data_IF_074429985289
#
_entry.id   IF_074429985289
#
_cell.length_a   1.000
_cell.length_b   1.000
_cell.length_c   1.000
_cell.angle_alpha   90.00
_cell.angle_beta   90.00
_cell.angle_gamma   90.00
#
_symmetry.space_group_name_H-M   'P 1'
#
loop_
_entity.id
_entity.type
_entity.pdbx_description
1 polymer ?
#
# COMPACT_ATOMS: atom_id res chain seq x y z
N UNK A 1 -30.52 9.97 -8.80
CA UNK A 1 -29.67 10.82 -9.24
C UNK A 1 -30.12 11.76 -9.99
N UNK A 2 -31.18 12.11 -10.41
CA UNK A 2 -31.69 12.83 -11.31
C UNK A 2 -31.88 14.06 -10.53
N UNK A 3 -33.11 13.57 -9.10
CA UNK A 3 -32.45 15.10 -7.57
C UNK A 3 -30.99 15.28 -7.36
N UNK A 4 -30.50 15.07 -7.94
CA UNK A 4 -28.70 15.47 -7.02
C UNK A 4 -28.64 16.55 -7.77
N UNK A 5 -29.03 16.15 -9.05
CA UNK A 5 -28.40 17.36 -10.26
C UNK A 5 -29.59 18.18 -10.36
N UNK A 6 -31.08 17.85 -9.91
CA UNK A 6 -31.10 19.06 -10.32
C UNK A 6 -31.37 20.64 -8.88
N UNK A 7 -30.88 19.36 -7.71
CA UNK A 7 -30.92 20.27 -6.38
C UNK A 7 -29.24 20.78 -6.87
N UNK A 8 -28.39 20.62 -7.94
CA UNK A 8 -26.87 21.66 -7.89
C UNK A 8 -27.26 22.64 -9.16
N UNK A 9 -28.14 22.69 -10.18
CA UNK A 9 -28.38 23.47 -10.43
C UNK A 9 -29.32 24.36 -10.05
N UNK A 10 -29.72 24.35 -9.07
CA UNK A 10 -31.18 25.32 -8.78
C UNK A 10 -30.20 26.49 -7.55
N UNK A 11 -28.71 25.89 -7.22
CA UNK A 11 -27.78 26.59 -6.36
C UNK A 11 -26.79 27.25 -7.38
N UNK A 12 -26.69 27.44 -8.60
CA UNK A 12 -25.99 27.95 -9.27
C UNK A 12 -27.25 29.15 -9.45
N UNK A 13 -27.38 30.41 -8.73
CA UNK A 13 -28.20 32.00 -8.77
C UNK A 13 -28.20 32.23 -10.27
N UNK A 14 -28.21 31.82 -11.94
CA UNK A 14 -28.27 32.53 -12.84
C UNK A 14 -30.02 31.77 -13.46
N UNK A 15 -30.71 32.83 -13.93
CA UNK A 15 -32.01 32.81 -14.02
C UNK A 15 -32.32 32.42 -15.60
N UNK A 16 -32.12 30.97 -15.88
CA UNK A 16 -32.30 30.49 -17.47
C UNK A 16 -33.30 31.04 -17.97
N UNK A 17 -33.52 31.37 -19.11
CA UNK A 17 -34.92 31.37 -19.67
C UNK A 17 -35.62 30.17 -19.78
N UNK A 18 -36.82 29.98 -19.11
CA UNK A 18 -37.44 28.42 -19.62
C UNK A 18 -37.32 27.62 -20.45
N UNK A 19 -37.22 28.25 -21.50
CA UNK A 19 -37.08 27.49 -23.02
C UNK A 19 -35.72 26.55 -23.12
N UNK A 20 -34.61 27.24 -22.72
CA UNK A 20 -33.46 26.76 -22.40
C UNK A 20 -32.73 25.51 -21.45
N UNK A 21 -33.32 25.75 -20.48
CA UNK A 21 -33.27 24.62 -19.20
C UNK A 21 -33.54 23.23 -19.93
N UNK A 22 -35.08 23.21 -20.70
CA UNK A 22 -35.86 21.95 -21.01
C UNK A 22 -34.35 21.20 -22.20
N UNK A 23 -34.25 22.12 -23.19
CA UNK A 23 -33.43 21.76 -24.06
C UNK A 23 -31.78 20.96 -23.82
N UNK A 24 -31.52 22.01 -22.78
CA UNK A 24 -29.93 21.43 -22.15
C UNK A 24 -30.16 20.04 -21.48
N UNK A 25 -30.82 20.06 -20.14
CA UNK A 25 -31.29 19.11 -19.62
C UNK A 25 -31.64 17.60 -20.83
N UNK A 26 -32.57 17.66 -21.49
CA UNK A 26 -33.25 16.47 -22.20
C UNK A 26 -31.81 16.34 -23.16
N UNK A 27 -31.24 17.02 -23.46
CA UNK A 27 -29.73 17.15 -24.72
C UNK A 27 -28.88 16.08 -23.46
N UNK A 28 -28.89 16.61 -22.59
CA UNK A 28 -27.28 15.85 -21.69
C UNK A 28 -28.11 14.27 -21.22
N UNK A 29 -29.41 14.30 -20.89
CA UNK A 29 -29.76 12.92 -20.56
C UNK A 29 -29.98 12.29 -21.75
N UNK A 30 -30.14 12.79 -23.08
CA UNK A 30 -30.65 11.63 -24.18
C UNK A 30 -28.78 11.49 -24.51
N UNK A 31 -27.99 12.13 -24.35
CA UNK A 31 -26.60 11.88 -24.53
C UNK A 31 -26.07 10.68 -23.66
N UNK A 32 -26.90 11.10 -22.69
CA UNK A 32 -26.18 9.57 -21.28
C UNK A 32 -27.14 8.33 -21.44
N UNK A 33 -28.27 8.81 -22.55
CA UNK A 33 -28.99 7.16 -22.93
C UNK A 33 -28.75 6.73 -24.18
N UNK A 34 -28.14 7.56 -24.49
CA UNK A 34 -27.05 7.25 -25.96
C UNK A 34 -25.74 6.33 -25.71
N UNK A 35 -25.42 6.87 -24.15
CA UNK A 35 -23.82 6.63 -24.24
C UNK A 35 -24.48 5.22 -22.97
N UNK A 36 -25.34 4.89 -22.71
CA UNK A 36 -25.71 3.78 -22.05
C UNK A 36 -26.47 2.62 -22.67
N UNK A 37 -26.90 3.06 -24.23
CA UNK A 37 -27.88 1.72 -25.14
C UNK A 37 -26.97 1.36 -26.00
N UNK A 38 -25.80 2.31 -26.33
CA UNK A 38 -24.52 1.71 -27.29
C UNK A 38 -23.62 0.44 -26.63
N UNK A 39 -23.82 -0.52 -27.14
CA UNK A 39 -23.63 -1.53 -26.45
C UNK A 39 -22.08 -1.60 -26.62
N UNK A 40 -21.28 -1.43 -25.29
CA UNK A 40 -19.54 -1.14 -25.75
C UNK A 40 -18.88 -2.25 -26.56
N UNK A 41 -18.85 -1.57 -27.62
CA UNK A 41 -18.21 -2.23 -28.82
C UNK A 41 -16.85 -2.46 -27.20
N UNK A 42 -15.98 -3.67 -27.34
CA UNK A 42 -15.31 -4.29 -26.32
C UNK A 42 -14.18 -2.95 -26.22
N UNK A 43 -13.78 -2.28 -24.77
CA UNK A 43 -12.91 -1.72 -24.39
C UNK A 43 -11.48 -2.63 -24.53
N UNK A 44 -11.38 -3.31 -25.87
CA UNK A 44 -9.67 -3.72 -25.72
C UNK A 44 -8.80 -2.14 -25.44
N UNK A 45 -8.21 -1.90 -24.37
CA UNK A 45 -7.56 -0.68 -24.09
C UNK A 45 -6.45 -1.28 -25.02
N UNK A 46 -5.95 -0.38 -25.93
CA UNK A 46 -5.14 -0.78 -27.03
C UNK A 46 -4.13 -1.41 -26.67
N UNK A 47 -3.73 -2.55 -26.43
CA UNK A 47 -2.78 -3.18 -26.61
C UNK A 47 -1.73 -3.01 -27.35
N UNK A 48 -1.72 -2.02 -28.45
CA UNK A 48 -0.75 -1.24 -29.12
C UNK A 48 -0.09 -0.29 -28.58
N UNK A 49 -1.06 0.63 -28.20
CA UNK A 49 -0.37 1.81 -26.98
C UNK A 49 0.42 1.50 -26.44
N UNK A 50 0.29 0.36 -25.72
CA UNK A 50 1.38 -0.27 -24.65
C UNK A 50 2.27 -0.47 -24.77
N UNK A 51 2.03 -1.26 -25.88
CA UNK A 51 3.29 -2.15 -26.65
C UNK A 51 4.21 -1.03 -27.65
N UNK A 52 3.81 -0.01 -28.03
CA UNK A 52 4.46 1.30 -28.53
C UNK A 52 5.26 2.37 -27.95
N UNK A 53 4.40 2.23 -26.48
CA UNK A 53 5.15 3.37 -25.60
C UNK A 53 5.98 2.68 -24.07
N UNK A 54 5.99 1.43 -24.43
CA UNK A 54 7.19 0.42 -23.83
C UNK A 54 8.61 1.32 -24.10
N UNK A 55 9.67 1.91 -23.14
CA UNK A 55 10.82 1.63 -23.92
C UNK A 55 11.70 0.44 -24.44
N UNK A 56 11.13 -0.47 -24.30
CA UNK A 56 11.79 -2.00 -24.81
C UNK A 56 11.85 -1.79 -26.08
N UNK A 57 10.96 -1.13 -26.87
CA UNK A 57 11.36 -1.20 -28.28
C UNK A 57 12.16 0.05 -28.35
N UNK A 58 12.85 1.10 -27.95
CA UNK A 58 13.62 2.14 -28.15
C UNK A 58 15.12 1.94 -27.86
N UNK A 59 15.29 0.81 -26.83
CA UNK A 59 16.92 0.41 -26.21
C UNK A 59 17.05 -0.95 -27.38
N UNK A 60 17.14 -0.25 -28.40
CA UNK A 60 17.87 -1.84 -29.21
C UNK A 60 19.60 -1.37 -28.78
N UNK A 61 20.05 -1.72 -27.56
CA UNK A 61 21.13 -1.11 -27.10
C UNK A 61 21.54 -2.19 -25.63
N UNK A 62 21.35 -3.00 -25.94
CA UNK A 62 22.27 -4.48 -25.10
C UNK A 62 22.22 -5.50 -25.72
N UNK A 63 23.10 -6.03 -26.59
CA UNK A 63 23.27 -6.96 -27.04
C UNK A 63 23.83 -8.10 -26.35
N UNK A 64 23.94 -8.18 -25.15
CA UNK A 64 24.83 -9.12 -24.84
C UNK A 64 24.15 -10.15 -23.93
N UNK A 65 22.70 -9.83 -23.47
CA UNK A 65 21.70 -10.98 -22.54
C UNK A 65 20.99 -11.57 -23.07
N UNK A 66 20.94 -11.36 -24.44
CA UNK A 66 19.60 -12.34 -25.24
C UNK A 66 19.80 -13.06 -26.23
N UNK A 67 21.75 -13.62 -25.90
CA UNK A 67 22.44 -14.66 -26.47
C UNK A 67 22.09 -16.09 -25.40
N UNK A 68 21.98 -15.80 -24.07
CA UNK A 68 22.12 -17.01 -23.70
C UNK A 68 20.76 -17.45 -23.15
N UNK A 69 19.89 -16.40 -23.70
CA UNK A 69 18.49 -16.97 -23.96
C UNK A 69 17.44 -17.68 -24.57
N UNK A 70 18.28 -17.05 -25.99
CA UNK A 70 18.05 -17.79 -27.34
C UNK A 70 19.14 -18.58 -27.61
N UNK A 71 20.09 -19.59 -26.71
CA UNK A 71 21.02 -20.37 -27.22
C UNK A 71 20.20 -21.14 -26.22
N UNK A 72 19.84 -21.26 -24.65
CA UNK A 72 19.45 -22.36 -24.14
C UNK A 72 18.42 -22.85 -25.08
N UNK A 73 17.15 -22.26 -25.64
CA UNK A 73 16.06 -22.57 -25.95
C UNK A 73 16.05 -23.42 -27.14
N UNK A 74 17.01 -23.08 -28.11
CA UNK A 74 17.32 -23.72 -29.68
C UNK A 74 17.62 -25.51 -29.56
N UNK A 75 18.15 -25.98 -28.26
CA UNK A 75 18.07 -27.12 -28.15
C UNK A 75 16.85 -28.24 -28.33
N UNK A 76 16.02 -27.84 -27.44
CA UNK A 76 14.75 -28.28 -27.53
C UNK A 76 13.51 -28.54 -28.59
N UNK A 77 14.76 -27.53 -30.00
CA UNK A 77 12.95 -28.04 -31.25
C UNK A 77 13.60 -28.88 -31.96
N UNK A 78 13.47 -30.27 -31.28
CA UNK A 78 12.85 -31.59 -32.27
C UNK A 78 11.38 -32.03 -31.88
N UNK A 79 10.22 -32.14 -32.68
CA UNK A 79 9.24 -32.65 -31.89
C UNK A 79 8.26 -31.87 -31.35
N UNK A 80 7.09 -31.93 -31.61
CA UNK A 80 5.67 -31.17 -31.33
C UNK A 80 6.07 -29.58 -30.82
N UNK A 81 4.94 -28.77 -31.90
CA UNK A 81 4.69 -27.28 -30.85
C UNK A 81 4.29 -27.58 -29.72
N UNK A 82 5.12 -27.62 -28.96
CA UNK A 82 4.69 -27.11 -27.79
C UNK A 82 3.58 -26.05 -27.53
N UNK A 83 2.16 -26.39 -26.86
CA UNK A 83 1.37 -25.77 -26.18
C UNK A 83 2.03 -25.06 -25.06
N UNK A 84 1.54 -23.72 -25.24
CA UNK A 84 2.15 -22.75 -24.03
C UNK A 84 1.74 -23.02 -22.42
N UNK A 85 2.77 -23.13 -21.80
CA UNK A 85 2.61 -23.47 -20.37
C UNK A 85 3.17 -22.72 -19.37
N UNK A 86 2.07 -22.29 -17.77
CA UNK A 86 2.42 -21.35 -17.42
C UNK A 86 4.30 -21.51 -16.57
N UNK A 87 4.75 -22.57 -16.64
CA UNK A 87 6.05 -23.11 -16.13
C UNK A 87 6.62 -22.00 -16.89
N UNK A 88 6.66 -21.82 -18.46
CA UNK A 88 7.32 -20.81 -19.64
C UNK A 88 7.65 -19.47 -18.92
N UNK A 89 6.34 -19.37 -18.58
CA UNK A 89 6.38 -18.12 -17.57
C UNK A 89 6.92 -18.04 -16.40
N UNK A 90 7.00 -18.90 -15.52
CA UNK A 90 7.60 -19.22 -13.90
C UNK A 90 8.99 -18.99 -14.66
N UNK A 91 9.80 -19.81 -15.22
CA UNK A 91 11.33 -20.01 -15.89
C UNK A 91 11.48 -18.08 -16.76
N UNK A 92 11.01 -17.66 -17.05
CA UNK A 92 11.21 -16.76 -17.60
C UNK A 92 11.46 -15.67 -16.49
N UNK A 93 10.93 -15.64 -15.70
CA UNK A 93 10.98 -14.60 -13.87
C UNK A 93 12.13 -14.91 -12.98
N UNK A 94 12.90 -16.02 -13.22
CA UNK A 94 13.58 -16.54 -13.07
C UNK A 94 15.31 -15.56 -12.97
N UNK A 95 15.55 -14.88 -13.90
CA UNK A 95 16.57 -14.25 -14.50
C UNK A 95 16.26 -12.11 -14.34
N UNK A 96 14.72 -11.84 -13.51
CA UNK A 96 14.37 -10.74 -13.79
C UNK A 96 14.89 -10.45 -11.80
N UNK A 97 15.80 -9.66 -12.55
CA UNK A 97 16.31 -8.23 -11.08
C UNK A 97 15.06 -7.31 -10.98
N UNK A 98 14.98 -6.21 -12.17
CA UNK A 98 14.12 -5.35 -11.61
C UNK A 98 12.81 -5.33 -12.48
N UNK A 99 12.03 -4.95 -11.89
CA UNK A 99 10.71 -4.42 -12.38
C UNK A 99 9.40 -3.21 -11.70
N UNK A 100 9.00 -3.00 -12.76
CA UNK A 100 8.10 -1.86 -12.45
C UNK A 100 6.87 -2.14 -12.71
N UNK A 101 5.94 -1.98 -11.98
CA UNK A 101 5.12 -2.01 -12.08
C UNK A 101 3.50 -1.04 -12.11
N UNK A 102 2.37 -0.70 -12.25
CA UNK A 102 1.87 0.06 -12.77
C UNK A 102 0.55 -0.71 -11.90
N UNK A 103 -0.47 -0.64 -10.81
CA UNK A 103 -2.12 -0.98 -10.90
C UNK A 103 -2.91 0.06 -10.93
N UNK A 104 -4.03 0.19 -11.52
CA UNK A 104 -4.90 0.83 -11.64
C UNK A 104 -6.46 0.76 -11.85
N UNK A 105 -7.00 1.01 -10.72
CA UNK A 105 -8.66 0.51 -10.06
C UNK A 105 -9.46 1.13 -11.22
N UNK A 106 -10.58 0.51 -12.01
CA UNK A 106 -11.73 0.53 -12.86
C UNK A 106 -12.23 2.08 -12.75
N UNK A 107 -11.98 3.02 -11.94
CA UNK A 107 -12.69 4.44 -11.57
C UNK A 107 -11.48 5.55 -11.02
N UNK A 108 -10.27 4.87 -11.29
CA UNK A 108 -9.30 5.94 -10.88
C UNK A 108 -7.73 6.14 -11.68
N UNK A 109 -7.90 6.79 -12.29
CA UNK A 109 -6.81 7.22 -13.46
C UNK A 109 -5.31 7.14 -12.85
N UNK A 110 -4.97 7.41 -11.31
CA UNK A 110 -4.03 7.36 -10.44
C UNK A 110 -3.18 6.12 -10.00
N UNK A 111 -2.32 5.60 -10.56
CA UNK A 111 -1.77 4.23 -10.28
C UNK A 111 -1.50 3.69 -9.00
N UNK A 112 -1.22 2.85 -8.19
CA UNK A 112 -0.46 2.29 -7.46
C UNK A 112 1.16 2.05 -7.90
N UNK A 113 1.60 2.36 -7.36
CA UNK A 113 3.12 2.10 -8.10
C UNK A 113 4.62 1.40 -7.42
N UNK A 114 4.87 0.30 -7.92
CA UNK A 114 6.02 -0.70 -7.37
C UNK A 114 7.05 -0.76 -8.17
N UNK A 115 8.23 -0.60 -7.33
CA UNK A 115 9.59 -0.85 -7.49
C UNK A 115 10.21 -1.85 -7.20
N UNK A 116 10.44 -2.97 -7.80
CA UNK A 116 11.52 -4.30 -6.89
C UNK A 116 12.39 -4.53 -7.37
N UNK A 117 13.77 -4.62 -6.52
CA UNK A 117 14.59 -5.21 -6.45
C UNK A 117 14.89 -7.04 -6.12
N UNK A 118 14.99 -7.82 -6.84
CA UNK A 118 15.67 -9.17 -6.41
C UNK A 118 16.88 -9.81 -7.08
N UNK A 119 17.16 -10.67 -5.55
CA UNK A 119 18.81 -11.23 -6.08
C UNK A 119 18.60 -12.48 -7.02
N UNK A 120 19.62 -12.93 -7.51
CA UNK A 120 19.77 -14.33 -8.38
C UNK A 120 19.20 -15.26 -8.30
N UNK A 121 18.22 -15.63 -7.12
CA UNK A 121 17.22 -16.24 -6.59
C UNK A 121 15.80 -15.98 -6.81
N UNK A 122 16.12 -14.48 -7.71
CA UNK A 122 14.48 -13.78 -7.59
C UNK A 122 13.91 -13.39 -6.45
N UNK A 123 14.85 -13.95 -4.90
CA UNK A 123 13.73 -13.10 -3.64
C UNK A 123 13.88 -11.81 -3.71
N UNK A 124 13.21 -10.88 -2.59
CA UNK A 124 13.27 -9.69 -3.15
C UNK A 124 14.10 -8.90 -1.58
N UNK A 125 15.30 -8.24 -2.51
CA UNK A 125 16.42 -7.50 -2.10
C UNK A 125 15.72 -6.07 -1.24
N UNK A 126 15.05 -5.20 -2.01
CA UNK A 126 14.21 -3.80 -2.11
C UNK A 126 13.28 -3.63 -2.81
N UNK A 127 12.06 -3.37 -2.32
CA UNK A 127 10.99 -2.71 -2.78
C UNK A 127 10.77 -1.27 -2.68
N UNK A 128 10.23 -0.29 -3.56
CA UNK A 128 9.69 0.95 -3.37
C UNK A 128 7.89 0.64 -3.50
N UNK A 129 6.98 1.51 -3.11
CA UNK A 129 5.84 1.55 -3.51
C UNK A 129 5.29 3.03 -3.02
N UNK A 130 4.38 3.51 -4.36
CA UNK A 130 3.58 4.40 -4.48
C UNK A 130 2.36 4.04 -3.79
N UNK A 131 1.66 4.78 -3.20
CA UNK A 131 0.31 4.28 -2.48
C UNK A 131 -0.22 5.65 -2.80
N UNK A 132 -1.65 5.79 -3.68
CA UNK A 132 -2.39 6.91 -4.19
C UNK A 132 -3.27 7.36 -2.73
N UNK A 133 -3.79 8.47 -2.51
CA UNK A 133 -4.52 8.95 -1.52
C UNK A 133 -6.07 8.43 -1.56
N UNK A 134 -6.42 7.91 -2.61
CA UNK A 134 -8.20 7.07 -3.11
C UNK A 134 -7.60 5.60 -2.50
N UNK A 135 -5.93 4.82 -2.41
CA UNK A 135 -5.94 3.43 -1.59
C UNK A 135 -5.96 3.94 0.06
N UNK A 136 -5.68 4.80 0.42
CA UNK A 136 -5.93 5.32 2.06
C UNK A 136 -6.38 6.06 2.33
N UNK A 137 -7.40 6.91 2.16
CA UNK A 137 -8.18 8.18 2.45
C UNK A 137 -7.71 8.75 3.88
N UNK A 138 -7.83 8.00 4.72
CA UNK A 138 -7.66 8.48 6.28
C UNK A 138 -5.77 8.94 6.47
N UNK A 139 -5.20 8.42 5.44
CA UNK A 139 -3.80 8.56 5.71
C UNK A 139 -3.04 9.60 4.90
N UNK A 140 -3.69 9.82 3.54
CA UNK A 140 -3.29 10.55 2.53
C UNK A 140 -2.62 9.38 1.84
N UNK A 141 -2.03 9.61 0.50
CA UNK A 141 -0.90 8.95 -0.53
C UNK A 141 0.35 8.61 0.52
N UNK A 142 1.17 7.71 0.20
CA UNK A 142 2.29 7.19 1.28
C UNK A 142 3.23 6.86 0.37
N UNK A 143 4.68 7.19 0.45
CA UNK A 143 5.61 6.63 -0.17
C UNK A 143 6.26 5.28 0.83
N UNK A 144 6.45 4.20 0.22
CA UNK A 144 7.08 3.35 1.17
C UNK A 144 8.24 2.95 0.69
N UNK A 145 9.63 2.55 1.08
CA UNK A 145 10.31 1.51 1.13
C UNK A 145 10.62 0.89 2.10
N UNK A 146 11.26 -0.66 1.77
CA UNK A 146 12.04 -2.08 2.14
C UNK A 146 12.72 -2.63 1.76
N UNK A 147 13.14 -3.15 2.88
CA UNK A 147 14.14 -4.09 2.66
C UNK A 147 13.95 -4.97 4.45
N UNK A 148 14.61 -6.33 4.08
CA UNK A 148 15.21 -7.13 5.22
C UNK A 148 15.95 -6.42 6.60
N UNK A 149 16.45 -5.22 6.10
CA UNK A 149 16.95 -4.28 7.56
C UNK A 149 16.07 -3.63 7.79
N UNK A 150 15.44 -2.82 6.99
CA UNK A 150 14.83 -1.07 6.92
C UNK A 150 13.30 -1.36 6.24
N UNK A 151 12.55 -0.54 6.72
CA UNK A 151 11.33 0.09 6.10
C UNK A 151 11.36 1.59 6.45
N UNK A 152 11.19 2.28 5.63
CA UNK A 152 10.76 3.93 5.23
C UNK A 152 9.13 3.98 5.01
N UNK A 153 8.64 5.27 5.94
CA UNK A 153 7.26 5.05 5.42
C UNK A 153 7.33 6.81 5.37
N UNK A 154 6.86 7.31 4.28
CA UNK A 154 6.09 8.46 4.29
C UNK A 154 4.97 8.92 3.91
N UNK A 155 3.88 9.28 5.15
CA UNK A 155 2.81 9.76 5.21
C UNK A 155 2.23 11.17 4.77
N UNK A 156 2.66 11.90 3.30
CA UNK A 156 2.17 12.86 2.88
C UNK A 156 1.00 13.99 4.29
N UNK A 157 -0.01 13.51 3.85
CA UNK A 157 -1.23 14.30 4.93
C UNK A 157 -1.04 14.35 5.87
N UNK A 158 -0.17 13.69 6.58
CA UNK A 158 0.08 13.37 8.27
C UNK A 158 1.31 14.04 8.80
N UNK A 159 1.85 14.14 7.22
CA UNK A 159 3.50 15.11 7.57
C UNK A 159 4.55 14.54 8.25
N UNK A 160 4.26 12.99 8.44
CA UNK A 160 5.50 11.86 8.88
C UNK A 160 5.76 11.33 8.48
N UNK A 161 7.07 11.00 9.01
CA UNK A 161 8.44 10.13 8.09
C UNK A 161 8.78 8.95 9.09
N UNK A 162 8.32 8.17 8.60
CA UNK A 162 8.58 6.34 9.84
C UNK A 162 10.00 5.95 9.40
N UNK A 163 10.68 5.56 10.12
CA UNK A 163 11.74 4.72 9.99
C UNK A 163 11.64 3.33 10.79
N UNK A 164 11.83 1.93 10.87
CA UNK A 164 11.69 1.10 11.62
C UNK A 164 12.15 -0.26 11.12
N UNK A 165 12.28 -1.10 11.82
CA UNK A 165 12.80 -2.76 11.25
C UNK A 165 11.26 -2.86 11.90
N UNK A 166 10.62 -4.01 11.40
CA UNK A 166 9.48 -4.85 12.43
C UNK A 166 9.56 -6.21 11.15
N UNK A 167 9.64 -7.08 11.43
CA UNK A 167 8.18 -8.89 10.97
C UNK A 167 6.75 -8.60 11.01
N UNK A 168 7.08 -8.05 11.78
CA UNK A 168 5.06 -7.21 11.66
C UNK A 168 4.66 -6.34 10.33
N UNK A 169 5.41 -5.77 10.01
CA UNK A 169 5.14 -5.22 8.26
C UNK A 169 5.97 -6.16 7.58
N UNK A 170 6.37 -7.22 7.41
CA UNK A 170 7.39 -8.32 6.90
C UNK A 170 6.25 -9.36 6.40
N UNK A 171 5.36 -9.34 7.39
CA UNK A 171 4.17 -10.83 6.71
C UNK A 171 3.13 -9.75 5.44
N UNK A 172 2.91 -8.72 5.73
CA UNK A 172 1.99 -7.49 5.23
C UNK A 172 3.19 -7.05 3.64
N UNK A 173 3.87 -6.91 4.01
CA UNK A 173 5.05 -6.39 2.71
C UNK A 173 5.67 -7.87 1.65
N UNK A 174 5.80 -8.95 2.43
CA UNK A 174 5.47 -10.27 1.72
C UNK A 174 4.34 -10.10 1.13
N UNK A 175 3.07 -9.88 1.38
CA UNK A 175 1.94 -10.34 0.95
C UNK A 175 1.63 -9.40 -0.43
N UNK A 176 2.39 -7.95 -0.18
CA UNK A 176 2.03 -7.22 -1.47
C UNK A 176 2.98 -7.21 -2.51
N UNK A 177 4.64 -8.42 -1.65
CA UNK A 177 5.45 -8.79 -2.93
C UNK A 177 4.67 -10.06 -3.67
N UNK A 178 4.17 -10.58 -2.57
CA UNK A 178 3.53 -11.96 -3.53
C UNK A 178 2.11 -11.41 -4.32
N UNK A 179 1.83 -10.42 -4.18
CA UNK A 179 0.48 -9.74 -5.37
C UNK A 179 1.29 -9.43 -6.58
N UNK A 180 2.78 -8.81 -6.18
CA UNK A 180 3.36 -7.95 -7.42
C UNK A 180 4.34 -9.20 -7.85
N UNK A 181 4.77 -10.01 -7.84
CA UNK A 181 5.79 -10.87 -8.25
C UNK A 181 5.19 -12.16 -9.10
N UNK A 182 5.42 -11.61 -10.18
CA UNK A 182 4.22 -12.41 -11.69
C UNK A 182 4.88 -14.65 -11.05
N UNK A 183 6.24 -14.64 -10.77
CA UNK A 183 6.67 -15.65 -10.75
C UNK A 183 5.77 -16.31 -9.38
N UNK A 184 5.66 -15.49 -8.48
CA UNK A 184 4.84 -16.46 -7.16
C UNK A 184 3.84 -16.28 -7.31
N UNK A 185 3.21 -15.09 -8.66
CA UNK A 185 1.47 -15.20 -8.67
C UNK A 185 1.51 -16.67 -9.63
N UNK A 186 1.96 -16.95 -10.34
CA UNK A 186 2.03 -18.43 -11.10
C UNK A 186 2.13 -19.96 -11.00
N UNK A 187 3.32 -19.72 -9.74
CA UNK A 187 3.63 -20.87 -8.80
C UNK A 187 2.25 -21.20 -7.84
N UNK A 188 1.40 -20.10 -7.75
CA UNK A 188 0.22 -20.13 -6.80
C UNK A 188 -0.49 -20.49 -7.76
N UNK A 189 -0.88 -20.14 -8.83
CA UNK A 189 -2.30 -20.49 -9.68
C UNK A 189 -1.97 -22.05 -9.99
N UNK A 190 -0.90 -22.60 -10.33
CA UNK A 190 -0.80 -24.23 -10.56
C UNK A 190 -0.82 -25.18 -9.31
N UNK A 191 -0.54 -24.84 -8.41
CA UNK A 191 -0.95 -25.22 -7.15
C UNK A 191 -2.60 -25.14 -6.89
N UNK A 192 -3.21 -23.85 -6.51
CA UNK A 192 -4.85 -23.62 -6.81
C UNK A 192 -5.44 -24.48 -8.08
N UNK A 193 -4.74 -24.49 -8.91
CA UNK A 193 -5.37 -25.09 -9.91
C UNK A 193 -5.58 -27.16 -9.62
N UNK A 194 -3.95 -27.65 -9.46
CA UNK A 194 -4.39 -28.79 -8.74
C UNK A 194 -5.06 -28.96 -7.65
N UNK A 195 -5.41 -28.40 -6.69
CA UNK A 195 -6.63 -28.40 -5.71
C UNK A 195 -8.06 -27.45 -6.02
N UNK A 196 -8.25 -27.33 -7.38
CA UNK A 196 -9.39 -27.21 -7.82
C UNK A 196 -10.00 -26.01 -7.13
N UNK A 197 -9.00 -25.25 -6.79
CA UNK A 197 -9.76 -23.60 -6.52
C UNK A 197 -9.92 -22.78 -7.37
N UNK A 198 -9.24 -23.30 -8.71
CA UNK A 198 -9.24 -22.49 -9.84
C UNK A 198 -9.66 -22.86 -11.23
N UNK A 199 -10.09 -22.36 -12.38
CA UNK A 199 -10.10 -23.20 -13.35
C UNK A 199 -9.18 -22.27 -14.31
N UNK A 200 -8.39 -22.87 -15.33
CA UNK A 200 -7.45 -21.78 -16.03
C UNK A 200 -7.94 -22.62 -17.54
N UNK A 201 -7.52 -21.58 -18.05
CA UNK A 201 -7.57 -21.71 -19.68
C UNK A 201 -6.54 -20.93 -20.47
N UNK A 202 -5.73 -21.55 -21.17
CA UNK A 202 -4.77 -20.61 -22.27
C UNK A 202 -4.85 -21.11 -23.56
N UNK A 203 -4.96 -19.50 -24.13
CA UNK A 203 -5.05 -19.57 -25.82
C UNK A 203 -3.88 -18.91 -26.14
N UNK A 204 -3.03 -19.36 -26.95
CA UNK A 204 -1.69 -19.63 -27.64
C UNK A 204 -1.93 -18.99 -28.96
N UNK A 205 -2.02 -17.26 -29.02
CA UNK A 205 -2.24 -17.54 -31.15
C UNK A 205 -1.14 -17.93 -31.89
N UNK A 206 -1.37 -17.97 -32.92
CA UNK A 206 -0.27 -18.66 -34.45
C UNK A 206 0.65 -17.51 -34.04
N UNK A 207 -0.33 -15.64 -34.24
CA UNK A 207 0.93 -14.76 -34.48
C UNK A 207 1.11 -14.05 -33.73
N UNK A 208 2.99 -14.18 -33.50
CA UNK A 208 3.86 -14.00 -32.69
C UNK A 208 4.06 -12.89 -31.96
N UNK A 209 3.43 -11.82 -32.76
CA UNK A 209 3.09 -10.54 -31.89
C UNK A 209 2.08 -10.39 -30.76
N UNK A 210 0.77 -11.38 -31.05
CA UNK A 210 -0.31 -11.55 -30.44
C UNK A 210 0.35 -11.89 -28.92
N UNK A 211 0.06 -11.86 -27.55
CA UNK A 211 -0.30 -12.22 -26.25
C UNK A 211 -0.69 -13.77 -26.35
N UNK A 212 0.00 -14.62 -25.49
CA UNK A 212 -0.66 -15.67 -25.36
C UNK A 212 -1.57 -14.68 -23.76
N UNK A 213 -3.06 -15.61 -23.66
CA UNK A 213 -3.65 -15.25 -22.61
C UNK A 213 -3.75 -16.41 -21.83
N UNK A 214 -3.74 -16.20 -20.53
CA UNK A 214 -4.30 -17.03 -19.67
C UNK A 214 -5.36 -16.51 -18.78
N UNK A 215 -6.57 -17.12 -19.19
CA UNK A 215 -7.77 -16.57 -18.25
C UNK A 215 -8.12 -17.67 -16.92
N UNK A 216 -8.31 -17.16 -15.75
CA UNK A 216 -7.87 -17.85 -14.45
C UNK A 216 -9.78 -17.70 -14.06
N UNK A 217 -10.26 -18.53 -13.60
CA UNK A 217 -11.64 -18.34 -13.01
C UNK A 217 -12.33 -18.73 -11.79
N UNK A 218 -12.08 -17.97 -10.20
CA UNK A 218 -11.51 -18.21 -9.00
C UNK A 218 -13.36 -19.35 -8.58
N UNK A 219 -13.41 -20.24 -8.60
CA UNK A 219 -14.72 -21.10 -7.86
C UNK A 219 -15.47 -20.59 -6.70
N UNK A 220 -14.50 -20.33 -5.37
CA UNK A 220 -15.22 -19.34 -4.62
C UNK A 220 -15.37 -18.06 -4.56
N UNK A 221 -14.77 -17.72 -5.11
CA UNK A 221 -15.21 -16.43 -5.48
C UNK A 221 -16.11 -15.61 -6.96
N UNK A 222 -16.45 -14.63 -6.94
CA UNK A 222 -17.19 -14.57 -8.58
C UNK A 222 -16.18 -13.59 -8.85
N UNK A 223 -14.97 -13.82 -9.54
CA UNK A 223 -13.31 -13.62 -10.00
C UNK A 223 -12.96 -14.26 -10.89
N UNK A 224 -12.80 -13.02 -12.07
CA UNK A 224 -11.44 -14.02 -13.19
C UNK A 224 -10.64 -12.88 -13.11
N UNK A 225 -9.22 -13.40 -13.76
CA UNK A 225 -8.27 -12.60 -14.11
C UNK A 225 -7.74 -13.25 -15.41
N UNK A 226 -7.19 -12.19 -16.40
CA UNK A 226 -6.41 -12.80 -17.28
C UNK A 226 -5.41 -12.12 -17.24
N UNK A 227 -4.58 -12.60 -17.82
CA UNK A 227 -2.84 -12.76 -17.77
C UNK A 227 -2.65 -12.44 -19.19
N UNK A 228 -1.96 -11.33 -19.89
CA UNK A 228 -1.23 -11.20 -21.17
C UNK A 228 0.36 -11.94 -21.14
N UNK A 229 0.91 -12.42 -21.66
CA UNK A 229 2.18 -12.93 -21.92
C UNK A 229 2.66 -12.48 -23.29
N UNK A 230 3.70 -11.61 -23.50
CA UNK A 230 4.62 -11.26 -24.54
C UNK A 230 5.34 -13.13 -24.77
N UNK A 231 4.90 -13.85 -26.01
CA UNK A 231 5.36 -14.36 -26.73
C UNK A 231 7.14 -15.33 -26.89
N UNK A 232 7.49 -14.08 -26.93
CA UNK A 232 8.85 -13.80 -27.63
C UNK A 232 9.62 -13.82 -26.09
N UNK A 233 9.07 -13.86 -24.96
CA UNK A 233 10.22 -13.23 -23.55
C UNK A 233 9.22 -14.45 -23.06
N UNK A 234 8.23 -14.80 -22.74
CA UNK A 234 7.62 -15.43 -21.74
C UNK A 234 7.12 -14.51 -20.54
N UNK A 235 7.23 -13.21 -20.79
CA UNK A 235 6.73 -12.26 -19.72
C UNK A 235 5.70 -11.68 -19.46
N UNK A 236 4.78 -11.45 -18.47
CA UNK A 236 3.76 -10.48 -18.19
C UNK A 236 3.92 -9.45 -18.62
N UNK A 237 2.76 -8.56 -19.30
CA UNK A 237 2.88 -7.63 -19.81
C UNK A 237 1.79 -6.39 -19.83
N UNK A 238 0.24 -7.34 -18.95
CA UNK A 238 -0.72 -6.82 -18.76
C UNK A 238 -1.59 -7.87 -18.13
N UNK A 239 -2.23 -7.15 -17.16
CA UNK A 239 -3.44 -8.32 -16.23
C UNK A 239 -4.55 -7.39 -16.09
N UNK A 240 -5.96 -8.14 -16.42
CA UNK A 240 -7.20 -7.27 -15.86
C UNK A 240 -7.87 -8.11 -14.82
N UNK A 241 -8.24 -7.78 -14.12
CA UNK A 241 -8.88 -7.76 -13.12
C UNK A 241 -10.95 -8.22 -13.16
N UNK A 242 -11.61 -8.66 -13.08
CA UNK A 242 -12.65 -8.88 -12.94
C UNK A 242 -14.14 -9.30 -11.93
N UNK A 243 -14.21 -8.65 -11.98
CA UNK A 243 -15.70 -9.15 -10.39
C UNK A 243 -16.73 -9.77 -11.44
N UNK A 244 -17.46 -10.96 -11.44
CA UNK A 244 -18.16 -11.57 -11.72
C UNK A 244 -19.79 -11.26 -11.13
N UNK A 245 -20.44 -10.19 -12.26
CA UNK A 245 -21.77 -9.57 -11.41
C UNK A 245 -22.94 -10.20 -12.03
N UNK A 246 -24.04 -10.79 -11.78
CA UNK A 246 -25.28 -10.97 -12.66
C UNK A 246 -25.12 -11.51 -13.49
N UNK A 247 -24.01 -12.49 -14.26
CA UNK A 247 -23.49 -13.85 -14.66
C UNK A 247 -22.41 -12.75 -15.99
N UNK A 248 -22.15 -11.28 -15.43
CA UNK A 248 -21.37 -10.36 -16.13
C UNK A 248 -20.02 -9.90 -15.71
N UNK A 249 -19.11 -10.29 -16.62
CA UNK A 249 -17.63 -9.34 -16.32
C UNK A 249 -17.85 -8.00 -16.25
N UNK A 250 -17.16 -7.43 -14.72
CA UNK A 250 -17.12 -5.92 -14.77
C UNK A 250 -15.60 -5.82 -14.65
N UNK A 251 -14.85 -5.27 -14.70
CA UNK A 251 -13.44 -4.94 -15.17
C UNK A 251 -13.79 -3.97 -13.30
N UNK A 252 -12.79 -4.46 -12.72
CA UNK A 252 -12.38 -4.08 -11.45
C UNK A 252 -11.26 -3.42 -11.44
N UNK A 253 -9.92 -3.96 -12.32
CA UNK A 253 -8.86 -3.06 -12.12
C UNK A 253 -7.84 -3.95 -13.55
N UNK A 254 -6.45 -3.00 -13.58
CA UNK A 254 -5.63 -3.44 -14.18
C UNK A 254 -4.24 -3.07 -13.97
N UNK A 255 -3.50 -4.22 -14.31
CA UNK A 255 -1.76 -4.22 -14.07
C UNK A 255 -0.95 -4.20 -15.11
N UNK A 256 -0.35 -3.06 -15.59
CA UNK A 256 0.66 -2.71 -16.50
C UNK A 256 2.22 -3.61 -16.01
N UNK A 257 3.12 -4.37 -16.42
CA UNK A 257 4.34 -4.53 -16.22
C UNK A 257 5.41 -3.73 -17.65
N UNK A 258 6.45 -2.83 -16.47
CA UNK A 258 7.27 -1.87 -17.38
C UNK A 258 8.60 -2.52 -16.89
N UNK A 259 9.78 -1.78 -17.47
CA UNK A 259 10.95 -1.83 -17.34
C UNK A 259 11.82 -3.00 -16.52
N UNK A 260 11.11 -4.29 -17.76
CA UNK A 260 12.06 -5.69 -16.85
C UNK A 260 13.42 -5.59 -17.22
N UNK A 261 14.02 -5.76 -16.04
CA UNK A 261 15.89 -5.59 -15.90
C UNK A 261 16.75 -4.42 -16.12
N UNK A 262 15.47 -3.36 -16.52
CA UNK A 262 16.11 -1.84 -16.59
C UNK A 262 16.45 -1.47 -15.25
N UNK A 263 17.82 -1.42 -15.00
CA UNK A 263 18.75 -0.82 -13.61
C UNK A 263 17.74 0.08 -12.84
N UNK A 264 17.34 -0.18 -11.73
CA UNK A 264 16.80 0.83 -10.94
C UNK A 264 17.85 1.83 -10.09
N UNK A 265 17.89 2.92 -9.75
CA UNK A 265 18.79 3.65 -9.09
C UNK A 265 18.62 3.12 -7.87
N UNK A 266 19.97 3.00 -7.03
CA UNK A 266 19.61 2.53 -5.89
C UNK A 266 18.99 3.56 -4.48
N UNK A 267 19.41 4.90 -5.09
CA UNK A 267 18.51 6.01 -4.63
C UNK A 267 16.77 6.27 -4.30
N UNK A 268 16.38 5.02 -5.31
CA UNK A 268 15.09 5.16 -5.36
C UNK A 268 13.92 4.46 -3.86
N UNK A 269 14.78 3.53 -3.92
CA UNK A 269 15.02 2.45 -2.61
C UNK A 269 14.98 3.59 -1.24
N UNK A 270 15.60 4.93 -1.05
CA UNK A 270 15.13 5.53 -0.05
C UNK A 270 14.40 6.78 -0.19
N UNK A 271 13.41 7.46 0.54
CA UNK A 271 12.96 8.35 0.70
C UNK A 271 13.20 9.49 1.50
N UNK A 272 14.26 9.37 2.11
CA UNK A 272 15.46 10.29 2.41
C UNK A 272 15.16 11.29 1.89
N UNK A 273 15.78 11.56 1.01
CA UNK A 273 15.57 12.80 0.02
C UNK A 273 14.59 13.94 -0.88
N UNK A 274 13.50 12.97 -0.43
CA UNK A 274 11.95 13.05 -0.31
C UNK A 274 11.27 13.68 0.11
N UNK A 275 11.99 13.88 1.99
CA UNK A 275 11.10 14.31 2.47
C UNK A 275 11.64 15.60 3.05
N UNK A 276 10.59 16.38 3.14
CA UNK A 276 10.68 17.80 2.88
C UNK A 276 11.19 18.21 4.21
N UNK A 277 11.46 19.48 4.68
CA UNK A 277 12.06 20.01 6.20
C UNK A 277 10.72 20.31 6.83
N UNK A 278 10.44 19.72 8.30
CA UNK A 278 9.17 20.57 8.59
C UNK A 278 8.19 18.72 9.33
N UNK A 279 8.86 17.95 7.81
CA UNK A 279 8.17 16.56 8.53
C UNK A 279 8.63 16.78 10.15
N UNK A 280 7.25 15.92 10.58
CA UNK A 280 7.87 15.28 11.95
C UNK A 280 8.44 13.39 11.61
N UNK A 281 9.81 13.29 11.57
CA UNK A 281 10.86 12.42 11.33
C UNK A 281 10.74 11.08 12.98
N UNK A 282 10.13 10.29 12.95
CA UNK A 282 10.17 9.28 13.65
C UNK A 282 11.35 8.18 13.21
N UNK A 283 12.37 7.69 14.32
CA UNK A 283 13.77 7.06 13.84
C UNK A 283 13.77 5.58 14.50
N UNK A 284 12.56 4.74 14.62
CA UNK A 284 12.58 3.96 15.78
C UNK A 284 13.86 2.91 15.00
N UNK A 285 14.32 2.92 14.03
CA UNK A 285 15.58 2.22 14.03
C UNK A 285 16.76 2.20 15.26
N UNK A 286 16.78 3.51 14.77
CA UNK A 286 18.01 4.57 16.10
C UNK A 286 17.60 5.10 17.29
N UNK A 287 16.24 4.74 17.46
CA UNK A 287 15.82 5.62 18.65
C UNK A 287 15.15 4.61 19.79
N UNK A 288 15.73 4.26 20.75
CA UNK A 288 15.44 3.66 21.67
C UNK A 288 14.09 4.15 23.12
N UNK A 289 12.87 4.18 22.06
CA UNK A 289 11.55 4.73 22.42
C UNK A 289 10.94 3.63 23.74
N UNK A 290 9.74 4.32 24.42
CA UNK A 290 9.05 3.40 25.41
C UNK A 290 9.89 3.72 26.99
N UNK A 291 9.23 3.01 27.80
CA UNK A 291 9.70 2.65 29.02
C UNK A 291 10.27 0.93 28.90
N UNK A 292 11.42 0.41 30.07
CA UNK A 292 11.61 -0.84 29.66
C UNK A 292 10.60 -1.68 30.57
N UNK A 293 10.41 -2.85 30.49
CA UNK A 293 9.31 -3.76 31.51
C UNK A 293 10.26 -4.23 32.72
N UNK A 294 11.14 -4.37 32.42
CA UNK A 294 12.07 -5.39 33.27
C UNK A 294 10.96 -6.13 34.00
N UNK A 295 10.86 -6.71 35.48
CA UNK A 295 10.12 -7.78 36.36
C UNK A 295 8.93 -7.15 36.09
N UNK A 296 8.48 -6.18 35.78
CA UNK A 296 6.94 -5.68 35.54
C UNK A 296 5.96 -6.84 35.26
N UNK A 297 4.64 -7.29 35.62
CA UNK A 297 3.78 -7.29 34.50
C UNK A 297 3.50 -6.89 33.33
N UNK A 298 2.54 -7.18 32.00
CA UNK A 298 2.20 -5.96 31.23
C UNK A 298 0.96 -4.91 31.87
N UNK A 299 0.37 -5.37 32.76
CA UNK A 299 -0.34 -4.23 33.43
C UNK A 299 0.10 -3.13 33.86
N UNK A 300 1.72 -3.87 34.78
CA UNK A 300 2.11 -2.95 35.81
C UNK A 300 2.96 -1.87 34.68
N UNK A 301 3.67 -2.33 33.53
CA UNK A 301 4.38 -1.82 32.50
C UNK A 301 3.56 -0.84 31.97
N UNK A 302 2.62 -1.32 31.75
CA UNK A 302 1.33 -0.11 31.04
C UNK A 302 0.50 0.86 32.10
N UNK A 303 0.81 0.85 33.12
CA UNK A 303 0.59 1.93 34.50
C UNK A 303 1.74 2.65 34.35
N UNK A 304 2.29 2.11 34.65
CA UNK A 304 3.61 2.87 34.98
C UNK A 304 4.34 3.51 33.15
N UNK A 305 4.14 3.28 32.19
CA UNK A 305 4.19 3.85 31.18
C UNK A 305 3.25 5.24 30.89
N UNK A 306 1.94 5.33 31.85
CA UNK A 306 1.01 6.34 31.91
C UNK A 306 1.34 7.24 32.62
N UNK A 307 1.93 6.65 34.06
CA UNK A 307 2.36 7.61 34.84
C UNK A 307 3.60 8.73 34.54
N UNK A 308 4.56 7.82 34.06
CA UNK A 308 5.77 8.28 33.65
C UNK A 308 5.61 9.48 32.59
N UNK A 309 4.75 9.16 31.41
CA UNK A 309 4.16 10.21 30.75
C UNK A 309 3.92 11.37 30.89
N UNK A 310 2.65 11.15 31.95
CA UNK A 310 2.69 12.43 32.58
C UNK A 310 3.32 13.13 33.31
N UNK A 311 4.33 12.07 34.87
CA UNK A 311 5.00 12.63 35.22
C UNK A 311 6.43 13.61 34.42
N UNK A 312 6.74 13.25 33.05
CA UNK A 312 7.53 14.13 32.32
C UNK A 312 6.80 15.27 32.01
N UNK A 313 5.49 15.48 31.74
CA UNK A 313 5.19 16.97 31.69
C UNK A 313 5.29 17.73 32.89
N UNK A 314 5.16 17.24 34.09
CA UNK A 314 4.89 17.99 35.43
C UNK A 314 6.96 18.11 35.83
N UNK A 315 7.79 17.28 35.21
CA UNK A 315 9.11 17.17 35.29
C UNK A 315 9.75 18.66 34.14
N UNK A 316 8.77 19.08 33.44
CA UNK A 316 8.73 19.36 32.12
C UNK A 316 10.02 19.20 30.89
N UNK A 317 10.18 17.38 31.41
CA UNK A 317 11.28 16.86 30.41
C UNK A 317 10.51 16.27 29.20
N UNK A 318 9.88 17.18 28.43
CA UNK A 318 9.68 16.78 26.77
C UNK A 318 10.04 15.63 26.21
N UNK A 319 11.58 15.60 26.24
CA UNK A 319 12.51 14.41 25.99
C UNK A 319 11.79 13.19 25.61
N UNK A 320 11.67 12.68 27.16
CA UNK A 320 11.24 11.28 28.17
C UNK A 320 9.44 11.28 27.50
N UNK A 321 9.36 12.63 27.51
CA UNK A 321 7.67 12.04 27.10
C UNK A 321 7.35 11.95 25.64
N UNK A 322 8.06 12.26 24.98
CA UNK A 322 8.43 11.95 23.31
C UNK A 322 8.82 10.52 22.95
N UNK A 323 10.06 10.51 24.12
CA UNK A 323 10.10 9.27 24.27
C UNK A 323 9.27 8.21 24.32
N UNK A 324 8.48 8.12 25.30
CA UNK A 324 7.21 7.40 25.77
C UNK A 324 5.91 7.48 24.82
N UNK A 325 5.80 8.20 24.24
CA UNK A 325 4.63 8.56 23.13
C UNK A 325 5.18 8.75 21.70
N UNK A 326 5.63 7.24 21.25
CA UNK A 326 6.57 7.12 20.32
C UNK A 326 7.80 7.65 19.21
N UNK A 327 8.31 8.16 20.35
CA UNK A 327 9.81 8.60 19.62
C UNK A 327 9.27 10.27 19.07
N UNK A 328 7.87 10.71 19.40
CA UNK A 328 8.55 12.48 19.32
C UNK A 328 9.07 13.01 19.66
N UNK A 329 9.77 14.17 18.71
CA UNK A 329 10.43 15.13 19.49
C UNK A 329 9.89 15.80 20.45
N UNK A 330 11.00 16.45 21.58
CA UNK A 330 10.39 17.23 22.61
C UNK A 330 9.50 18.86 22.07
N UNK A 331 10.22 19.27 21.00
CA UNK A 331 9.43 20.30 20.30
C UNK A 331 7.95 19.98 19.85
N UNK A 332 7.51 18.61 19.26
CA UNK A 332 6.64 18.51 18.68
C UNK A 332 5.72 17.86 19.53
N UNK A 333 6.28 17.64 21.08
CA UNK A 333 5.49 17.29 22.33
C UNK A 333 5.06 18.42 22.67
N UNK A 334 5.84 19.72 22.92
CA UNK A 334 5.46 20.81 23.52
C UNK A 334 4.23 21.21 22.69
N UNK A 335 4.58 21.05 21.39
CA UNK A 335 3.89 21.84 20.45
C UNK A 335 1.97 21.17 20.58
N UNK A 336 1.96 20.02 20.39
CA UNK A 336 0.85 18.94 20.52
C UNK A 336 0.28 18.98 21.41
N UNK A 337 0.78 19.31 22.93
CA UNK A 337 0.54 19.00 24.00
C UNK A 337 0.21 20.47 24.57
N UNK A 338 0.79 21.84 24.09
CA UNK A 338 0.84 22.79 24.42
C UNK A 338 -0.67 23.64 25.58
N UNK A 339 -1.00 22.90 25.50
CA UNK A 339 -2.97 23.16 25.69
C UNK A 339 -2.66 22.76 27.37
N UNK A 340 -1.56 21.40 27.68
CA UNK A 340 -1.73 20.96 28.95
C UNK A 340 -0.61 21.59 29.77
N UNK A 341 -0.81 22.13 30.65
CA UNK A 341 0.22 22.73 31.80
C UNK A 341 -0.03 21.84 33.11
N UNK A 342 0.88 20.62 33.21
CA UNK A 342 0.00 19.57 34.01
C UNK A 342 1.55 20.17 35.19
N UNK A 343 0.71 20.24 36.67
CA UNK A 343 1.18 20.95 37.16
C UNK A 343 1.58 19.41 38.50
N UNK A 344 0.70 18.63 38.80
CA UNK A 344 0.64 17.26 39.39
C UNK A 344 -0.64 15.99 38.49
N UNK A 345 0.78 14.77 38.81
CA UNK A 345 -0.33 13.44 38.56
C UNK A 345 -1.32 13.08 39.86
N UNK A 346 -2.55 13.38 39.59
CA UNK A 346 -3.93 12.92 41.05
C UNK A 346 -3.49 11.18 41.32
N UNK A 347 -3.71 10.65 40.31
CA UNK A 347 -4.18 9.30 40.14
C UNK A 347 -4.08 8.67 39.33
N UNK A 348 -3.47 7.07 38.42
CA UNK A 348 -3.17 6.27 37.57
C UNK A 348 -4.20 5.04 38.20
N UNK A 349 -4.94 5.00 37.04
CA UNK A 349 -6.08 3.63 37.33
C UNK A 349 -5.32 2.60 36.85
N UNK A 350 -6.13 1.57 36.89
CA UNK A 350 -5.51 0.46 36.83
C UNK A 350 -5.55 -0.29 35.46
N UNK A 351 -4.85 -1.03 34.49
CA UNK A 351 -4.98 -1.43 33.36
C UNK A 351 -6.21 -2.39 32.75
N UNK A 352 -6.61 -1.71 32.19
CA UNK A 352 -8.02 -2.94 31.00
C UNK A 352 -7.53 -3.32 29.81
N UNK A 353 -7.35 -4.74 29.70
CA UNK A 353 -7.18 -4.63 28.55
C UNK A 353 -7.49 -4.38 26.75
N UNK A 354 -7.07 -3.87 26.24
CA UNK A 354 -7.14 -3.08 25.08
C UNK A 354 -6.97 -3.99 23.70
N UNK A 355 -7.26 -5.37 23.01
CA UNK A 355 -6.86 -5.58 22.03
C UNK A 355 -7.16 -4.98 20.77
N UNK A 356 -7.12 -3.71 20.58
CA UNK A 356 -7.89 -3.38 18.91
C UNK A 356 -5.84 -2.64 18.86
N UNK A 357 -5.42 -2.90 19.96
CA UNK A 357 -4.04 -2.12 19.81
C UNK A 357 -2.87 -3.04 19.43
N UNK A 358 -3.52 -4.52 19.97
CA UNK A 358 -2.27 -6.03 20.16
C UNK A 358 -2.67 -6.45 21.21
N UNK A 359 -2.39 -7.72 21.16
CA UNK A 359 -2.22 -8.60 22.10
C UNK A 359 -1.57 -8.24 23.86
N UNK A 360 -0.92 -7.58 23.89
CA UNK A 360 0.33 -6.69 24.86
C UNK A 360 -0.48 -5.47 24.76
N UNK A 361 -1.59 -5.27 25.15
CA UNK A 361 -2.13 -3.59 25.14
C UNK A 361 -2.96 -3.37 26.01
N UNK A 362 -2.84 -1.74 26.41
CA UNK A 362 -4.02 -1.87 27.73
C UNK A 362 -4.60 -0.24 27.83
N UNK A 363 -5.80 -0.23 28.09
CA UNK A 363 -6.32 1.19 28.47
C UNK A 363 -6.13 1.45 30.03
N UNK A 364 -5.72 2.87 30.15
CA UNK A 364 -5.40 3.59 31.57
C UNK A 364 -6.05 4.55 31.61
N UNK A 365 -6.41 4.97 32.61
CA UNK A 365 -7.22 5.94 32.77
C UNK A 365 -6.02 6.92 33.99
N UNK A 366 -6.15 7.96 33.67
CA UNK A 366 -5.57 8.85 34.38
C UNK A 366 -6.26 10.55 34.59
N UNK A 367 -6.06 10.45 35.76
CA UNK A 367 -6.34 12.29 36.47
C UNK A 367 -5.24 12.95 36.61
N UNK A 368 -4.97 14.03 36.08
CA UNK A 368 -4.39 14.86 36.62
C UNK A 368 -4.54 16.28 36.92
N UNK A 369 -3.78 16.99 37.72
CA UNK A 369 -4.25 18.18 38.13
C UNK A 369 -3.32 19.41 37.12
N UNK A 370 -4.29 20.71 36.29
CA UNK A 370 -3.81 21.28 35.23
C UNK A 370 -4.02 22.86 36.00
N UNK A 371 -2.79 23.39 35.37
CA UNK A 371 -3.26 25.23 35.29
C UNK A 371 -3.16 26.10 34.97
N UNK A 372 -4.68 26.96 34.16
CA UNK A 372 -4.60 27.87 33.42
C UNK A 372 -3.46 28.93 33.79
N UNK A 373 -3.48 29.61 32.26
CA UNK A 373 -2.23 30.43 32.22
C UNK A 373 -2.74 32.38 33.60
N UNK A 374 -4.14 32.02 34.55
CA UNK A 374 -4.43 32.70 35.08
C UNK A 374 -3.91 32.29 36.43
N UNK A 375 -3.42 31.23 36.68
CA UNK A 375 -2.89 30.04 38.00
C UNK A 375 -4.22 29.63 38.65
N UNK A 376 -5.42 29.20 37.77
CA UNK A 376 -6.19 28.28 38.16
C UNK A 376 -5.83 27.07 38.11
N UNK A 377 -5.99 26.43 39.15
CA UNK A 377 -6.20 24.85 39.08
C UNK A 377 -7.38 24.12 38.89
N UNK A 378 -7.48 22.96 38.04
CA UNK A 378 -8.20 21.92 37.84
C UNK A 378 -7.60 20.30 37.62
N UNK A 379 -8.97 19.80 37.92
CA UNK A 379 -8.17 18.27 38.11
C UNK A 379 -8.78 18.25 36.28
N UNK A 380 -7.94 16.92 35.01
CA UNK A 380 -8.47 16.64 34.07
C UNK A 380 -8.78 15.23 34.22
N UNK A 381 -9.68 14.64 34.22
CA UNK A 381 -9.50 12.91 33.94
C UNK A 381 -9.74 12.51 32.65
N UNK A 382 -8.57 11.63 31.93
CA UNK A 382 -8.40 10.91 30.50
C UNK A 382 -8.90 9.79 30.91
N UNK A 383 -10.14 9.85 29.86
CA UNK A 383 -11.00 8.00 30.19
C UNK A 383 -10.53 7.10 29.48
N UNK A 384 -9.35 7.44 28.92
CA UNK A 384 -8.31 5.53 28.33
C UNK A 384 -7.21 6.35 27.08
N UNK A 385 -6.37 6.44 27.91
CA UNK A 385 -4.82 6.29 27.84
C UNK A 385 -4.51 4.53 26.73
N UNK A 386 -4.10 4.36 25.93
CA UNK A 386 -3.50 3.58 25.11
C UNK A 386 -1.93 3.29 25.61
N UNK A 387 -1.56 2.33 26.04
CA UNK A 387 -0.59 2.05 26.24
C UNK A 387 -0.35 0.28 25.58
N UNK A 388 1.11 0.37 24.94
CA UNK A 388 1.16 -1.04 24.42
C UNK A 388 2.81 -1.56 24.31
N UNK A 389 3.00 -3.17 24.79
CA UNK A 389 4.52 -3.15 24.40
C UNK A 389 4.63 -3.01 22.60
N UNK A 390 6.00 -2.30 22.72
CA UNK A 390 6.66 -2.23 21.70
C UNK A 390 6.74 -3.87 20.62
N UNK A 391 5.86 -3.39 19.65
CA UNK A 391 5.48 -4.39 18.62
C UNK A 391 6.79 -4.70 17.39
N UNK A 392 7.66 -3.66 17.54
CA UNK A 392 8.59 -3.65 16.84
C UNK A 392 9.85 -4.57 17.63
N UNK A 393 10.80 -5.47 16.45
CA UNK A 393 11.93 -6.39 17.33
C UNK A 393 12.87 -5.12 17.50
N UNK A 394 12.78 -3.94 17.80
CA UNK A 394 14.25 -2.96 18.49
C UNK A 394 13.50 -2.94 19.78
N UNK A 395 12.09 -2.99 20.15
CA UNK A 395 12.05 -2.33 21.37
C UNK A 395 11.03 -3.46 22.01
N UNK A 396 11.31 -4.50 21.73
CA UNK A 396 9.85 -5.76 22.16
C UNK A 396 9.74 -5.88 23.67
N UNK A 397 10.44 -5.41 24.73
CA UNK A 397 10.38 -5.18 26.39
C UNK A 397 10.02 -4.26 26.69
N UNK A 398 9.95 -2.67 25.97
CA UNK A 398 9.59 -1.75 25.77
C UNK A 398 8.05 -0.93 25.68
N UNK A 399 7.43 -0.31 26.51
CA UNK A 399 6.32 0.25 26.99
C UNK A 399 6.15 1.36 26.34
N UNK A 400 4.81 1.93 25.42
CA UNK A 400 4.86 3.10 24.64
C UNK A 400 3.22 3.77 25.23
N UNK A 401 3.06 4.91 24.60
CA UNK A 401 1.93 5.37 24.27
C UNK A 401 1.36 5.24 22.91
N UNK A 402 0.86 4.89 22.73
CA UNK A 402 -0.45 4.61 21.12
C UNK A 402 -1.11 5.80 20.67
N UNK A 403 -0.55 6.60 19.54
CA UNK A 403 -1.21 7.70 19.05
C UNK A 403 0.24 8.60 18.66
N UNK A 404 1.08 8.14 18.56
CA UNK A 404 2.00 9.22 17.53
C UNK A 404 2.01 9.44 16.62
N UNK A 405 1.79 8.75 15.93
CA UNK A 405 1.36 8.35 14.18
C UNK A 405 0.03 8.31 13.33
#
# INVERSE_FOLDING_TARGET
MEEKIERLIKKINVTPRDQMYDKTLNDALGAQEKSKNTQSAQLQPNIWRIIMNSKITKFATAAAVILIVVLGITFLEKTTQKTYAIEQTIEAYNTIHYLYVKEFKANHDEPLEFWIKSDDQGRIEKARYYLPEHVSPEDGSKLITWSPEKAELFFKRKNSYLIFQSNRIEGMMQYFLRQSQPKLVMEKLLKDQEAGIVDIDIQQPKQKHKPVTITVTYKAKPRKTIYYINQATGLITFVEYFDIKDNRDVLAGTTEYYDYNVPINEKMFSIADEVHKGVTKLDWLNQLIGIPQEDMTDEQAAVETVRQFFQAFVDHDYKKAGLIYSGISAEKIKEKFAYLNITKVISVGPATPYPECGEHSFSVICAVELTSPEGQTRTRRFGSIKARCGDDEMHPDRWIIHGGL
#
